data_IF_665760885499
#
_entry.id   IF_665760885499
#
_cell.length_a   1.000
_cell.length_b   1.000
_cell.length_c   1.000
_cell.angle_alpha   90.00
_cell.angle_beta   90.00
_cell.angle_gamma   90.00
#
_symmetry.space_group_name_H-M   'P 1'
#
loop_
_entity.id
_entity.type
_entity.pdbx_description
1 polymer ?
#
# COMPACT_ATOMS: atom_id res chain seq x y z
N UNK A 1 9.66 -1.79 -7.42
CA UNK A 1 9.60 -1.37 -6.07
C UNK A 1 9.87 -0.14 -5.71
N UNK A 2 8.60 0.07 -4.94
CA UNK A 2 8.89 1.74 -4.62
C UNK A 2 9.43 1.33 -2.56
N UNK A 3 10.09 2.36 -1.99
CA UNK A 3 10.50 2.50 -0.90
C UNK A 3 9.32 3.50 0.06
N UNK A 4 8.89 2.87 1.21
CA UNK A 4 7.83 3.30 2.17
C UNK A 4 8.18 4.78 2.37
N UNK A 5 9.53 5.22 2.06
CA UNK A 5 9.73 6.77 3.21
C UNK A 5 9.88 6.66 4.43
N UNK A 6 10.40 5.07 4.95
CA UNK A 6 10.34 5.13 6.40
C UNK A 6 9.58 3.96 6.89
N UNK A 7 8.29 4.06 6.42
CA UNK A 7 7.36 3.17 7.02
C UNK A 7 7.34 1.77 6.54
N UNK A 8 6.62 0.99 6.91
CA UNK A 8 6.70 0.03 7.03
C UNK A 8 5.35 -0.99 5.82
N UNK A 9 6.00 -1.06 4.42
CA UNK A 9 5.15 -1.58 3.54
C UNK A 9 4.60 -2.85 3.75
N UNK A 10 4.35 -3.84 4.63
CA UNK A 10 3.52 -4.36 5.25
C UNK A 10 2.10 -3.83 5.55
N UNK A 11 2.46 -2.94 6.59
CA UNK A 11 1.50 -1.81 6.77
C UNK A 11 0.27 -1.06 6.22
N UNK A 12 1.33 -0.44 4.77
CA UNK A 12 1.25 -0.08 3.98
C UNK A 12 0.24 -1.02 3.06
N UNK A 13 0.43 -2.13 2.64
CA UNK A 13 0.26 -2.86 2.03
C UNK A 13 -1.40 -3.13 2.66
N UNK A 14 -1.53 -3.58 3.85
CA UNK A 14 -2.86 -3.62 4.79
C UNK A 14 -3.80 -2.95 4.88
N UNK A 15 -3.31 -1.33 5.25
CA UNK A 15 -4.27 0.02 5.26
C UNK A 15 -4.67 0.16 3.79
N UNK A 16 -3.56 -0.13 2.91
CA UNK A 16 -4.27 0.31 1.40
C UNK A 16 -5.40 -0.04 1.31
N UNK A 17 -5.08 -1.76 1.26
CA UNK A 17 -6.28 -2.36 1.13
C UNK A 17 -8.00 -1.84 1.55
N UNK A 18 -7.93 -1.16 2.59
CA UNK A 18 -9.04 -0.29 3.50
C UNK A 18 -9.27 1.29 2.65
N UNK A 19 -8.40 1.47 1.84
CA UNK A 19 -8.47 2.90 0.85
C UNK A 19 -8.90 2.19 -0.84
N UNK A 20 -9.20 0.94 -0.71
CA UNK A 20 -9.67 0.72 -2.07
C UNK A 20 -7.93 0.37 -3.15
N UNK A 21 -6.98 0.58 -2.65
CA UNK A 21 -5.72 -0.18 -3.52
C UNK A 21 -5.18 -1.45 -2.94
N UNK A 22 -4.83 -2.34 -3.86
CA UNK A 22 -3.71 -3.59 -3.55
C UNK A 22 -2.60 -3.62 -4.24
N UNK A 23 -1.54 -3.60 -3.00
CA UNK A 23 -0.48 -3.38 -3.48
C UNK A 23 0.44 -4.69 -2.45
N UNK A 24 1.33 -5.36 -3.35
CA UNK A 24 1.99 -6.37 -2.63
C UNK A 24 2.95 -5.97 -1.87
N UNK A 25 3.08 -6.03 -0.31
CA UNK A 25 4.67 -5.82 0.60
C UNK A 25 5.89 -6.50 -0.31
N UNK A 26 6.89 -5.98 0.29
CA UNK A 26 8.51 -6.29 0.17
C UNK A 26 8.32 -7.60 0.85
N UNK A 27 7.67 -8.19 2.02
CA UNK A 27 8.59 -9.27 2.81
C UNK A 27 7.85 -10.57 2.15
N UNK A 28 7.36 -10.36 1.14
CA UNK A 28 6.57 -11.47 0.07
C UNK A 28 7.82 -12.13 -0.51
N UNK A 29 8.53 -11.35 -1.17
CA UNK A 29 9.83 -11.15 -1.85
C UNK A 29 11.29 -11.67 -1.33
N UNK A 30 10.84 -12.31 0.19
CA UNK A 30 12.44 -12.27 0.51
C UNK A 30 12.09 -13.36 1.90
N UNK A 31 13.51 -13.57 2.19
CA UNK A 31 13.35 -14.21 3.53
C UNK A 31 13.68 -12.91 4.90
N UNK A 32 13.21 -13.62 5.71
CA UNK A 32 13.63 -12.99 7.01
C UNK A 32 12.87 -11.26 7.31
N UNK A 33 12.37 -10.76 6.48
CA UNK A 33 11.24 -9.62 6.58
C UNK A 33 12.18 -9.18 5.77
N UNK A 34 13.11 -9.29 4.45
CA UNK A 34 13.65 -8.31 3.79
C UNK A 34 12.27 -7.52 2.91
N UNK A 35 13.45 -5.98 2.71
CA UNK A 35 12.27 -5.23 1.92
C UNK A 35 11.27 -4.77 2.90
N UNK A 36 10.33 -4.88 3.66
CA UNK A 36 9.84 -4.69 5.18
C UNK A 36 9.27 -3.03 4.50
N UNK A 37 10.49 -1.77 4.10
CA UNK A 37 10.24 -0.81 3.92
C UNK A 37 9.59 -0.63 2.32
N UNK A 38 9.17 -1.58 1.68
CA UNK A 38 9.12 -1.58 0.37
C UNK A 38 7.75 -2.38 0.25
N UNK A 39 6.87 -1.48 -0.83
CA UNK A 39 5.85 -2.16 -1.75
C UNK A 39 6.15 -2.34 -3.07
N UNK A 40 5.61 -3.21 -3.77
CA UNK A 40 5.43 -2.94 -5.60
C UNK A 40 4.23 -2.21 -6.14
N UNK A 41 4.71 -1.66 -6.88
CA UNK A 41 3.60 -1.00 -8.00
C UNK A 41 3.22 -1.77 -9.30
N UNK A 42 2.58 -2.39 -9.77
CA UNK A 42 1.90 -2.78 -11.22
C UNK A 42 2.20 -1.44 -11.97
N UNK A 43 2.92 -1.98 -13.16
CA UNK A 43 2.75 -1.10 -14.20
C UNK A 43 1.75 -0.99 -15.06
N UNK A 44 1.03 -2.34 -14.74
CA UNK A 44 -0.17 -2.52 -16.12
C UNK A 44 -1.44 -1.63 -15.64
N UNK A 45 -1.09 -0.63 -14.77
CA UNK A 45 -2.50 0.45 -14.73
C UNK A 45 -1.94 1.54 -14.95
N UNK A 46 -2.60 2.30 -15.82
CA UNK A 46 -1.89 4.03 -16.32
C UNK A 46 -3.13 5.06 -16.54
N UNK A 47 -2.80 6.56 -16.83
CA UNK A 47 -3.99 7.10 -16.62
C UNK A 47 -4.34 7.36 -15.25
N UNK A 48 -5.99 8.28 -15.32
CA UNK A 48 -6.50 8.68 -14.15
C UNK A 48 -6.68 7.59 -13.45
N UNK A 49 -6.61 6.57 -13.99
CA UNK A 49 -6.63 5.02 -12.77
C UNK A 49 -5.56 4.80 -11.90
N UNK A 50 -4.38 4.99 -12.44
CA UNK A 50 -2.65 5.21 -12.01
C UNK A 50 -2.93 6.64 -11.16
N UNK A 51 -3.44 7.63 -11.37
CA UNK A 51 -3.24 8.73 -10.24
C UNK A 51 -4.44 8.73 -9.20
N UNK A 52 -5.36 8.09 -9.11
CA UNK A 52 -6.46 7.53 -8.11
C UNK A 52 -5.59 6.83 -6.78
N UNK A 53 -5.03 5.52 -7.67
CA UNK A 53 -3.97 4.75 -6.56
C UNK A 53 -2.97 5.22 -6.05
N UNK A 54 -2.35 6.07 -7.18
CA UNK A 54 -1.39 6.88 -6.21
C UNK A 54 -1.94 7.98 -5.23
N UNK A 55 -2.99 8.58 -5.22
CA UNK A 55 -3.49 9.54 -4.37
C UNK A 55 -4.29 8.49 -3.18
N UNK A 56 -5.17 7.54 -3.36
CA UNK A 56 -5.69 6.39 -1.90
C UNK A 56 -4.07 5.93 -1.56
N UNK A 57 -3.37 5.19 -1.85
CA UNK A 57 -1.94 5.12 -1.25
C UNK A 57 -1.49 6.41 -0.79
N UNK A 58 -0.95 7.43 -0.81
CA UNK A 58 -0.83 8.15 -0.21
C UNK A 58 -1.51 8.71 1.36
N UNK A 59 -3.02 8.23 0.75
CA UNK A 59 -4.04 8.40 2.36
C UNK A 59 -3.66 7.13 3.27
N UNK A 60 -3.21 6.12 2.62
CA UNK A 60 -2.96 4.78 3.48
C UNK A 60 -1.93 5.35 4.18
N UNK A 61 -0.60 5.84 3.47
CA UNK A 61 0.41 6.31 4.38
C UNK A 61 0.35 7.68 5.45
N UNK A 62 -0.23 8.26 5.09
CA UNK A 62 -0.63 9.50 6.67
C UNK A 62 -1.59 8.54 7.29
N UNK A 63 -2.45 7.68 7.31
CA UNK A 63 -2.39 6.24 8.78
C UNK A 63 -2.01 5.83 9.45
N UNK A 64 -0.79 5.31 8.55
CA UNK A 64 0.00 4.87 8.66
C UNK A 64 1.29 5.06 9.98
N UNK A 65 1.04 6.36 9.43
CA UNK A 65 2.30 7.56 10.22
C UNK A 65 1.89 8.38 11.73
N UNK A 66 0.35 8.53 11.69
CA UNK A 66 -0.41 8.70 12.77
C UNK A 66 -0.71 7.33 13.71
N UNK A 67 -0.03 6.48 13.60
CA UNK A 67 0.17 5.14 14.30
C UNK A 67 -1.48 4.75 14.48
N UNK A 68 -2.68 4.78 13.81
CA UNK A 68 -3.83 4.24 13.39
C UNK A 68 -3.66 2.77 13.15
N UNK A 69 -4.65 2.19 14.34
CA UNK A 69 -5.00 0.86 13.95
C UNK A 69 -6.45 0.93 13.30
N UNK A 70 -6.37 1.68 12.05
CA UNK A 70 -7.70 1.79 11.24
C UNK A 70 -8.53 0.78 11.09
N UNK A 71 -9.62 0.10 12.52
CA UNK A 71 -10.37 -0.88 12.20
C UNK A 71 -11.25 0.03 11.44
N UNK A 72 -11.76 -0.28 9.42
CA UNK A 72 -12.61 -0.22 8.96
C UNK A 72 -13.09 -1.28 7.85
N UNK A 73 -14.22 -1.79 7.75
CA UNK A 73 -14.58 -2.23 6.73
C UNK A 73 -14.04 -2.09 5.07
N UNK A 74 -13.43 -3.68 4.88
CA UNK A 74 -12.26 -2.97 3.47
C UNK A 74 -13.45 -3.16 2.10
N UNK A 75 -13.34 -2.22 1.46
CA UNK A 75 -14.00 -1.96 -0.21
C UNK A 75 -13.92 -3.10 -0.98
N UNK A 76 -15.11 -3.27 -1.59
CA UNK A 76 -15.52 -4.80 -1.95
C UNK A 76 -15.05 -4.26 -3.26
N UNK A 77 -14.55 -3.29 -3.84
CA UNK A 77 -13.93 -3.23 -5.01
C UNK A 77 -12.56 -2.39 -5.09
N UNK A 78 -11.34 -3.32 -5.49
CA UNK A 78 -9.96 -2.85 -5.56
C UNK A 78 -9.46 -2.53 -7.22
N UNK A 79 -8.81 -1.14 -6.76
CA UNK A 79 -7.81 -1.11 -7.92
C UNK A 79 -6.38 -1.84 -7.77
N UNK A 80 -5.82 -2.72 -8.71
CA UNK A 80 -4.51 -3.33 -8.55
C UNK A 80 -3.81 -3.12 -10.04
#
# INVERSE_FOLDING_TARGET
WVRAGGLSGSRLAEVGERVGVRVPSGPRFGVDGAFEGYVRLPFTVGGAVADEAAARLAAAARVVESGGSGGGEAPRTFVA
#
